data_IF_513998029908
#
_entry.id   IF_513998029908
#
_cell.length_a   1.000
_cell.length_b   1.000
_cell.length_c   1.000
_cell.angle_alpha   90.00
_cell.angle_beta   90.00
_cell.angle_gamma   90.00
#
_symmetry.space_group_name_H-M   'P 1'
#
loop_
_entity.id
_entity.type
_entity.pdbx_description
1 polymer ?
#
# COMPACT_ATOMS: atom_id res chain seq x y z
N UNK A 1 -15.06 -71.01 -24.45
CA UNK A 1 -14.89 -69.37 -24.70
C UNK A 1 -14.61 -68.75 -23.00
N UNK A 2 -13.71 -68.88 -22.36
CA UNK A 2 -13.37 -69.38 -20.91
C UNK A 2 -14.11 -67.29 -20.01
N UNK A 3 -15.44 -67.50 -19.38
CA UNK A 3 -15.02 -66.32 -18.35
C UNK A 3 -14.20 -65.77 -17.56
N UNK A 4 -13.65 -66.61 -17.19
CA UNK A 4 -12.08 -66.08 -16.34
C UNK A 4 -11.32 -64.75 -17.05
N UNK A 5 -11.30 -64.81 -18.42
CA UNK A 5 -10.19 -63.68 -19.14
C UNK A 5 -10.97 -62.31 -19.20
N UNK A 6 -12.48 -62.14 -19.14
CA UNK A 6 -12.57 -60.84 -19.26
C UNK A 6 -13.24 -60.73 -17.54
N UNK A 7 -13.16 -61.32 -16.63
CA UNK A 7 -12.80 -60.40 -15.17
C UNK A 7 -11.78 -59.80 -14.80
N UNK A 8 -10.56 -60.48 -15.40
CA UNK A 8 -9.37 -60.01 -15.22
C UNK A 8 -8.88 -58.38 -16.05
N UNK A 9 -9.32 -58.46 -16.80
CA UNK A 9 -8.91 -57.27 -18.11
C UNK A 9 -9.93 -56.10 -16.82
N UNK A 10 -11.46 -56.54 -16.51
CA UNK A 10 -11.85 -55.59 -15.76
C UNK A 10 -11.57 -54.89 -14.60
N UNK A 11 -10.92 -56.07 -13.54
CA UNK A 11 -9.65 -55.48 -12.32
C UNK A 11 -9.33 -54.36 -12.72
N UNK A 12 -8.40 -54.84 -13.42
CA UNK A 12 -6.89 -53.46 -13.77
C UNK A 12 -7.15 -52.85 -14.24
N UNK A 13 -8.19 -52.34 -15.09
CA UNK A 13 -9.29 -50.71 -15.40
C UNK A 13 -9.56 -50.08 -14.06
N UNK A 14 -9.78 -51.09 -13.31
CA UNK A 14 -10.82 -50.16 -12.28
C UNK A 14 -9.37 -49.82 -11.39
N UNK A 15 -8.37 -50.51 -11.07
CA UNK A 15 -7.48 -50.22 -10.53
C UNK A 15 -6.70 -48.53 -10.95
N UNK A 16 -6.13 -48.65 -12.36
CA UNK A 16 -5.63 -47.13 -12.88
C UNK A 16 -7.13 -46.08 -12.88
N UNK A 17 -8.08 -46.11 -11.95
CA UNK A 17 -8.75 -45.09 -11.57
C UNK A 17 -8.60 -44.39 -10.45
N UNK A 18 -7.61 -45.44 -9.61
CA UNK A 18 -7.56 -44.28 -8.26
C UNK A 18 -6.06 -43.72 -7.92
N UNK A 19 -5.05 -43.85 -9.33
CA UNK A 19 -3.77 -43.18 -9.56
C UNK A 19 -3.69 -41.71 -9.79
N UNK A 20 -5.00 -41.44 -10.20
CA UNK A 20 -4.99 -39.76 -11.19
C UNK A 20 -5.30 -38.76 -9.88
N UNK A 21 -5.59 -38.60 -9.00
CA UNK A 21 -6.19 -37.74 -8.10
C UNK A 21 -4.82 -37.99 -6.46
N UNK A 22 -3.46 -37.80 -7.64
CA UNK A 22 -2.15 -37.27 -6.34
C UNK A 22 -2.10 -35.60 -7.49
N UNK A 23 -3.27 -34.80 -7.07
CA UNK A 23 -2.45 -32.71 -7.53
C UNK A 23 -1.84 -33.36 -6.52
N UNK A 24 -0.17 -32.65 -7.31
CA UNK A 24 1.05 -32.22 -6.66
C UNK A 24 0.29 -31.25 -6.48
N UNK A 25 0.53 -31.05 -4.71
CA UNK A 25 1.01 -29.55 -3.81
C UNK A 25 0.56 -28.29 -4.38
N UNK A 26 -0.50 -28.21 -4.76
CA UNK A 26 -0.75 -26.54 -4.82
C UNK A 26 -0.69 -25.62 -4.29
N UNK A 27 0.87 -25.71 -4.55
CA UNK A 27 1.85 -23.99 -3.67
C UNK A 27 0.41 -23.08 -4.83
N UNK A 28 -0.44 -22.66 -3.88
CA UNK A 28 -1.01 -21.31 -4.36
C UNK A 28 0.17 -20.19 -4.95
N UNK A 29 0.27 -19.78 -6.25
CA UNK A 29 1.23 -18.96 -6.78
C UNK A 29 1.91 -18.28 -5.73
N UNK A 30 3.12 -18.04 -5.28
CA UNK A 30 3.60 -16.98 -4.77
C UNK A 30 3.12 -15.87 -5.46
N UNK A 31 2.42 -14.88 -4.74
CA UNK A 31 2.58 -13.26 -5.17
C UNK A 31 3.72 -12.88 -5.50
N UNK A 32 4.05 -12.43 -6.95
CA UNK A 32 4.84 -11.63 -7.54
C UNK A 32 4.90 -10.28 -7.50
N UNK A 33 5.70 -9.46 -7.52
CA UNK A 33 5.85 -8.13 -7.28
C UNK A 33 5.52 -7.74 -7.89
N UNK A 34 4.34 -6.74 -7.88
CA UNK A 34 3.73 -5.50 -8.78
C UNK A 34 4.87 -4.94 -9.95
N UNK A 35 5.00 -4.99 -10.90
CA UNK A 35 5.70 -3.94 -11.67
C UNK A 35 5.69 -2.74 -11.34
N UNK A 36 4.17 -2.15 -11.54
CA UNK A 36 4.08 -0.65 -11.28
C UNK A 36 4.98 -0.64 -9.76
N UNK A 37 4.43 -1.10 -8.65
CA UNK A 37 5.47 -1.33 -7.27
C UNK A 37 6.80 -0.99 -7.52
N UNK A 38 7.37 -2.27 -8.54
CA UNK A 38 8.79 -2.55 -8.51
C UNK A 38 9.63 -1.45 -9.21
N UNK A 39 8.35 -1.21 -10.08
CA UNK A 39 9.64 0.78 -10.63
C UNK A 39 9.00 1.82 -9.57
N UNK A 40 8.44 2.04 -8.90
CA UNK A 40 8.62 3.15 -7.81
C UNK A 40 9.33 2.77 -6.97
N UNK A 41 9.89 1.69 -6.74
CA UNK A 41 10.74 1.07 -5.88
C UNK A 41 12.39 1.85 -6.08
N UNK A 42 12.29 0.89 -7.67
CA UNK A 42 13.89 1.71 -7.87
C UNK A 42 13.74 3.31 -8.62
N UNK A 43 12.43 3.87 -8.36
CA UNK A 43 12.58 5.08 -8.96
C UNK A 43 12.08 5.87 -7.53
N UNK A 44 13.03 6.45 -6.42
CA UNK A 44 12.23 7.08 -4.79
C UNK A 44 12.14 8.77 -5.92
N UNK A 45 11.16 9.40 -5.12
CA UNK A 45 10.89 10.57 -5.37
C UNK A 45 10.31 11.63 -4.17
N UNK A 46 11.78 11.47 -3.81
CA UNK A 46 11.83 12.50 -2.30
C UNK A 46 10.89 13.73 -2.39
N UNK A 47 11.15 14.61 -3.43
CA UNK A 47 10.23 15.63 -3.18
C UNK A 47 9.44 15.68 -4.70
N UNK A 48 8.58 16.18 -4.79
CA UNK A 48 7.00 16.64 -5.41
C UNK A 48 7.60 18.17 -5.89
N UNK A 49 7.43 19.10 -7.17
CA UNK A 49 7.34 20.30 -6.89
C UNK A 49 6.93 20.90 -8.22
N UNK A 50 5.60 21.37 -8.56
CA UNK A 50 5.30 22.24 -9.85
C UNK A 50 5.24 23.84 -9.02
N UNK A 51 3.99 24.30 -10.18
CA UNK A 51 3.55 26.01 -10.15
C UNK A 51 2.90 26.12 -8.93
N UNK A 52 2.32 25.00 -8.25
CA UNK A 52 1.41 24.66 -6.93
C UNK A 52 1.78 24.54 -5.75
N UNK A 53 2.10 23.58 -5.82
CA UNK A 53 2.95 22.92 -4.62
C UNK A 53 4.39 22.35 -4.42
N UNK A 54 5.20 22.36 -3.12
CA UNK A 54 6.13 21.60 -3.23
C UNK A 54 5.63 20.57 -1.85
N UNK A 55 6.02 19.44 -2.10
CA UNK A 55 5.97 18.43 -1.03
C UNK A 55 7.06 17.25 -1.03
N UNK A 56 7.63 16.76 0.17
CA UNK A 56 8.49 16.45 0.44
C UNK A 56 8.24 15.17 1.53
N UNK A 57 8.74 14.23 1.41
CA UNK A 57 9.15 12.86 1.92
C UNK A 57 10.10 12.67 3.07
N UNK A 58 10.25 13.31 4.57
CA UNK A 58 10.92 13.77 5.51
C UNK A 58 11.77 12.54 6.36
N UNK A 59 12.54 11.53 5.48
CA UNK A 59 12.91 10.50 6.33
C UNK A 59 14.63 10.39 6.67
N UNK A 60 14.57 10.43 7.70
CA UNK A 60 16.21 10.03 7.97
C UNK A 60 17.34 8.99 7.28
N UNK A 61 16.75 7.58 6.71
CA UNK A 61 17.40 7.00 7.02
C UNK A 61 16.60 5.70 5.87
N UNK A 62 16.72 4.84 5.26
CA UNK A 62 16.02 3.62 4.46
C UNK A 62 16.06 2.50 4.29
N UNK A 63 17.22 2.30 5.72
CA UNK A 63 17.63 0.99 6.39
C UNK A 63 17.93 0.83 7.74
N UNK A 64 16.47 -0.20 8.16
CA UNK A 64 16.28 0.01 9.42
C UNK A 64 16.64 -1.69 10.21
N UNK A 65 16.84 -1.70 11.07
CA UNK A 65 16.65 -3.00 12.04
C UNK A 65 15.24 -3.59 12.20
N UNK A 66 15.09 -4.85 12.38
CA UNK A 66 13.98 -5.26 12.77
C UNK A 66 13.82 -5.10 14.31
N UNK A 67 12.48 -4.80 14.71
CA UNK A 67 12.00 -4.45 15.57
C UNK A 67 12.42 -2.89 15.90
N UNK A 68 13.13 -1.91 14.79
CA UNK A 68 13.05 -0.51 14.96
C UNK A 68 12.22 0.18 14.72
N UNK A 69 11.32 1.31 15.44
CA UNK A 69 10.72 2.21 14.74
C UNK A 69 11.17 3.12 13.60
N UNK A 70 10.19 3.28 12.75
CA UNK A 70 10.57 3.95 11.69
C UNK A 70 9.71 5.12 11.43
N UNK A 71 10.67 6.03 11.56
CA UNK A 71 9.86 7.45 11.70
C UNK A 71 9.73 8.45 10.42
N UNK A 72 8.95 8.82 10.21
CA UNK A 72 9.08 9.68 8.41
C UNK A 72 7.71 10.55 8.75
N UNK A 73 7.68 11.46 8.44
CA UNK A 73 6.98 13.11 8.35
C UNK A 73 6.60 12.86 6.53
N UNK A 74 5.52 13.72 5.96
CA UNK A 74 5.48 14.60 4.73
C UNK A 74 5.26 16.22 5.11
N UNK A 75 6.06 17.04 3.77
CA UNK A 75 5.53 18.30 4.25
C UNK A 75 5.12 18.88 3.08
N UNK A 76 4.17 19.73 3.12
CA UNK A 76 3.18 20.52 1.96
C UNK A 76 3.10 21.72 2.13
N UNK A 77 3.80 22.42 1.01
CA UNK A 77 4.15 24.17 0.88
C UNK A 77 3.16 24.40 -0.27
N UNK A 78 2.68 25.24 -0.14
CA UNK A 78 1.63 26.07 -1.27
C UNK A 78 2.61 27.16 -1.96
N UNK A 79 3.56 27.12 -2.85
CA UNK A 79 3.95 28.29 -3.63
C UNK A 79 3.41 29.09 -4.89
N UNK A 80 2.27 28.57 -5.27
CA UNK A 80 1.70 29.09 -5.91
C UNK A 80 1.29 30.59 -6.05
N UNK A 81 0.89 31.63 -7.27
CA UNK A 81 1.28 33.33 -6.81
C UNK A 81 0.12 33.75 -6.00
N UNK A 82 -0.82 33.41 -5.84
CA UNK A 82 -1.82 34.10 -4.78
C UNK A 82 -1.35 33.95 -3.06
N UNK A 83 -2.08 34.84 -2.25
CA UNK A 83 -1.49 34.56 -0.80
C UNK A 83 -2.04 33.57 -0.57
N UNK A 84 -3.03 32.53 -0.96
CA UNK A 84 -3.25 31.30 -0.56
C UNK A 84 -4.40 30.43 -1.90
N UNK A 85 -4.58 29.55 -0.98
CA UNK A 85 -5.14 28.60 -2.04
C UNK A 85 -6.25 28.14 -0.79
N UNK A 86 -7.39 27.56 -1.46
CA UNK A 86 -8.29 26.80 -0.66
C UNK A 86 -8.69 25.28 -1.20
N UNK A 87 -8.20 24.28 -0.60
CA UNK A 87 -8.78 22.87 -0.72
C UNK A 87 -9.79 22.16 -0.49
N UNK A 88 -10.17 21.19 -1.06
CA UNK A 88 -11.52 20.82 -1.01
C UNK A 88 -11.31 19.39 -0.92
N UNK A 89 -12.01 18.83 0.35
CA UNK A 89 -11.42 17.03 0.33
C UNK A 89 -12.12 17.34 1.46
N UNK A 90 -11.07 15.49 2.15
CA UNK A 90 -11.74 15.26 3.39
C UNK A 90 -10.45 16.01 4.29
N UNK A 91 -10.78 16.90 5.86
CA UNK A 91 -9.59 17.27 6.62
C UNK A 91 -8.59 16.49 6.97
N UNK A 92 -8.20 15.33 6.76
CA UNK A 92 -7.09 14.68 6.51
C UNK A 92 -6.75 14.44 4.97
N UNK A 93 -5.69 15.62 3.99
CA UNK A 93 -5.83 15.91 2.94
C UNK A 93 -4.19 15.16 2.57
N UNK A 94 -3.39 14.81 3.51
CA UNK A 94 -2.35 14.10 3.15
C UNK A 94 -2.48 12.22 3.37
N UNK A 95 -2.62 11.55 2.80
CA UNK A 95 -3.24 9.88 2.86
C UNK A 95 -1.12 9.40 2.38
N UNK A 96 -0.85 8.25 3.91
CA UNK A 96 0.00 7.75 3.84
C UNK A 96 -0.37 6.26 3.25
N UNK A 97 0.56 5.74 2.59
CA UNK A 97 0.53 4.09 1.97
C UNK A 97 1.89 3.54 2.25
N UNK A 98 1.45 2.11 2.37
CA UNK A 98 2.70 1.31 2.54
C UNK A 98 2.34 0.16 2.08
N UNK A 99 3.47 -1.03 1.38
CA UNK A 99 3.15 -1.95 0.57
C UNK A 99 4.52 -2.72 0.48
N UNK A 100 4.92 -4.10 0.74
CA UNK A 100 5.78 -4.94 -0.11
C UNK A 100 5.76 -5.62 -1.52
N UNK A 101 4.72 -4.91 -1.61
CA UNK A 101 4.75 -5.23 -3.40
C UNK A 101 3.60 -6.73 -3.58
N UNK A 102 3.37 -7.23 -2.67
CA UNK A 102 2.69 -8.88 -2.76
C UNK A 102 1.91 -8.96 -1.41
N UNK A 103 1.87 -8.89 -0.54
CA UNK A 103 0.51 -9.23 0.39
C UNK A 103 -0.06 -7.98 1.24
N UNK A 104 1.42 -7.69 2.27
CA UNK A 104 1.14 -6.54 2.85
C UNK A 104 1.06 -5.14 2.11
N UNK A 105 -0.34 -4.43 2.36
CA UNK A 105 -0.70 -3.08 1.65
C UNK A 105 -1.56 -2.07 2.67
N UNK A 106 -1.15 -1.38 3.15
CA UNK A 106 -1.61 -0.37 3.96
C UNK A 106 -1.84 0.76 3.13
N UNK A 107 -3.20 1.09 2.40
CA UNK A 107 -3.37 2.13 1.73
C UNK A 107 -4.47 3.21 2.85
N UNK A 108 -4.42 4.59 2.79
CA UNK A 108 -5.20 5.26 3.48
C UNK A 108 -6.35 5.79 3.62
N UNK A 109 -6.57 5.72 4.66
CA UNK A 109 -8.21 5.84 4.88
C UNK A 109 -8.46 7.36 4.99
N UNK A 110 -9.48 7.51 4.25
CA UNK A 110 -9.68 9.16 4.43
C UNK A 110 -11.90 9.16 4.41
N UNK A 111 -12.24 9.78 5.31
CA UNK A 111 -13.55 10.38 5.37
C UNK A 111 -14.07 10.72 4.15
N UNK A 112 -15.58 10.66 3.87
CA UNK A 112 -16.31 11.53 2.83
C UNK A 112 -17.06 13.27 2.37
N UNK A 113 -16.70 13.72 4.01
CA UNK A 113 -16.44 15.33 3.97
C UNK A 113 -15.82 15.96 2.83
N UNK A 114 -16.59 17.04 2.10
CA UNK A 114 -16.02 17.85 1.49
C UNK A 114 -15.76 19.37 2.27
N UNK A 115 -14.43 19.05 3.13
CA UNK A 115 -14.16 19.86 4.00
C UNK A 115 -13.49 21.37 2.84
N UNK A 116 -13.73 22.62 3.69
CA UNK A 116 -12.32 23.33 2.38
C UNK A 116 -11.74 23.63 3.85
N UNK A 117 -10.08 23.74 2.92
CA UNK A 117 -8.93 24.04 3.79
C UNK A 117 -7.85 25.26 3.01
N UNK A 118 -7.87 26.36 4.11
CA UNK A 118 -6.78 27.26 3.40
C UNK A 118 -5.45 27.19 3.90
N UNK A 119 -4.28 27.25 2.35
CA UNK A 119 -3.17 27.21 2.66
C UNK A 119 -2.35 28.32 2.39
N UNK A 120 -1.68 29.12 3.12
CA UNK A 120 -0.75 30.30 2.88
C UNK A 120 0.20 30.01 2.25
N UNK A 121 0.41 30.92 1.50
CA UNK A 121 1.98 30.67 0.07
C UNK A 121 2.76 30.89 1.02
N UNK A 122 4.02 29.69 0.99
CA UNK A 122 5.42 30.20 1.77
C UNK A 122 4.57 29.57 3.17
N UNK A 123 4.14 28.69 3.83
CA UNK A 123 4.06 28.10 4.63
C UNK A 123 3.89 26.79 4.75
N UNK A 124 5.07 26.16 5.56
CA UNK A 124 5.06 24.81 5.60
C UNK A 124 4.83 24.25 6.32
N UNK A 125 3.50 23.44 5.99
CA UNK A 125 2.84 22.40 7.00
C UNK A 125 3.30 20.52 7.28
N UNK A 126 3.58 20.21 8.57
CA UNK A 126 4.54 18.90 8.60
C UNK A 126 3.36 17.74 9.04
N UNK A 127 2.92 16.86 8.21
CA UNK A 127 2.13 15.69 8.60
C UNK A 127 2.92 14.91 9.23
N UNK A 128 2.88 14.50 10.50
CA UNK A 128 3.42 12.93 10.81
C UNK A 128 3.22 11.69 9.94
N UNK A 129 3.76 10.78 10.09
CA UNK A 129 3.13 9.41 9.63
C UNK A 129 2.24 8.91 10.93
N UNK A 130 1.13 8.34 9.69
CA UNK A 130 -0.24 7.76 11.10
C UNK A 130 -0.40 6.32 10.08
N UNK A 131 -0.50 5.40 10.91
CA UNK A 131 -1.38 3.80 10.41
C UNK A 131 -2.91 4.75 9.89
N UNK A 132 -3.23 4.32 8.84
CA UNK A 132 -4.76 4.08 8.65
C UNK A 132 -5.08 2.96 7.67
N UNK A 133 -6.40 2.70 8.01
CA UNK A 133 -7.05 1.48 7.29
C UNK A 133 -7.77 0.58 8.26
N UNK A 134 -8.23 -0.19 7.28
CA UNK A 134 -9.48 -1.39 8.49
C UNK A 134 -8.97 -2.90 8.14
N UNK A 135 -9.88 -4.10 8.99
CA UNK A 135 -9.48 -5.34 8.51
C UNK A 135 -10.60 -6.04 9.06
N UNK A 136 -10.88 -6.83 7.86
CA UNK A 136 -11.87 -8.01 8.97
C UNK A 136 -11.69 -8.67 9.82
N UNK A 137 -12.37 -9.13 11.23
CA UNK A 137 -12.11 -10.24 11.60
C UNK A 137 -11.73 -11.35 11.05
N UNK A 138 -12.66 -11.35 10.01
CA UNK A 138 -12.60 -12.82 9.02
C UNK A 138 -11.29 -12.91 7.95
N UNK A 139 -10.83 -12.18 7.99
CA UNK A 139 -9.43 -12.16 7.16
C UNK A 139 -8.37 -13.10 7.52
N UNK A 140 -7.92 -13.93 6.84
CA UNK A 140 -6.72 -14.73 7.52
C UNK A 140 -5.66 -14.43 8.06
N UNK A 141 -5.64 -12.92 8.02
CA UNK A 141 -4.22 -12.15 8.67
C UNK A 141 -4.82 -10.98 9.93
N UNK A 142 -5.88 -11.24 10.07
CA UNK A 142 -6.84 -10.13 10.83
C UNK A 142 -6.03 -9.90 12.32
N UNK A 143 -5.29 -11.26 12.98
CA UNK A 143 -4.20 -10.81 14.08
C UNK A 143 -3.47 -9.58 13.64
N UNK A 144 -2.65 -10.56 12.40
CA UNK A 144 -1.52 -9.34 12.06
C UNK A 144 -2.29 -8.00 11.85
N UNK A 145 -3.19 -7.57 11.03
CA UNK A 145 -3.96 -6.27 11.23
C UNK A 145 -4.27 -5.58 12.21
N UNK A 146 -4.15 -6.89 13.20
CA UNK A 146 -5.17 -5.79 14.44
C UNK A 146 -4.07 -5.46 15.59
N UNK A 147 -2.95 -6.24 15.65
CA UNK A 147 -1.56 -6.00 15.70
C UNK A 147 -0.88 -4.65 15.63
N UNK A 148 -0.76 -4.39 14.32
CA UNK A 148 -0.58 -3.62 12.86
C UNK A 148 -1.13 -2.48 13.28
N UNK A 149 -2.47 -1.80 13.79
CA UNK A 149 -3.18 -0.77 13.95
C UNK A 149 -3.08 -0.57 15.12
N UNK A 150 -3.00 -1.32 16.06
CA UNK A 150 -2.71 -1.16 17.76
C UNK A 150 -1.68 -1.01 17.56
N UNK A 151 0.07 -0.70 17.56
CA UNK A 151 1.16 -0.46 17.62
C UNK A 151 1.06 1.13 17.63
N UNK A 152 1.42 2.18 17.99
CA UNK A 152 1.96 3.38 17.70
C UNK A 152 2.78 3.48 16.85
N UNK A 153 4.19 2.50 16.86
CA UNK A 153 5.18 2.99 15.84
C UNK A 153 5.19 1.83 14.49
N UNK A 154 5.33 2.89 13.92
CA UNK A 154 5.40 1.46 12.83
C UNK A 154 6.72 1.00 12.67
N UNK A 155 6.62 -0.50 12.94
CA UNK A 155 7.60 -1.40 13.65
C UNK A 155 7.22 -2.41 12.29
N UNK A 156 7.95 -2.76 11.75
CA UNK A 156 7.75 -4.26 10.20
C UNK A 156 8.96 -4.92 10.50
N UNK A 157 8.26 -6.29 9.94
CA UNK A 157 9.33 -7.28 9.63
C UNK A 157 10.22 -6.91 8.41
N UNK A 158 10.99 -7.89 8.71
CA UNK A 158 12.30 -7.95 7.50
C UNK A 158 11.48 -7.64 6.51
N UNK A 159 12.31 -7.24 5.22
CA UNK A 159 11.32 -6.96 4.47
C UNK A 159 11.74 -5.56 3.24
N UNK A 160 11.37 -5.51 2.33
CA UNK A 160 11.77 -4.51 1.49
C UNK A 160 9.98 -4.19 0.94
N UNK A 161 9.81 -2.45 1.47
CA UNK A 161 8.80 -1.77 1.61
C UNK A 161 9.10 -0.59 0.38
N UNK A 162 7.63 0.02 -0.18
CA UNK A 162 7.73 0.91 -0.94
C UNK A 162 6.62 1.66 0.38
N UNK A 163 6.93 3.14 0.95
CA UNK A 163 6.34 4.02 1.76
C UNK A 163 6.15 5.56 0.63
N UNK A 164 4.93 5.73 0.72
CA UNK A 164 4.79 6.67 -0.01
C UNK A 164 3.48 8.15 1.07
N UNK A 165 3.41 9.10 0.53
CA UNK A 165 2.59 10.00 1.06
C UNK A 165 1.81 10.55 -0.71
N UNK A 166 0.10 10.46 -0.27
CA UNK A 166 -0.18 11.70 -1.82
C UNK A 166 -1.60 12.38 -1.16
N UNK A 167 -1.53 13.42 -1.54
CA UNK A 167 -2.18 14.87 -1.57
C UNK A 167 -3.62 13.83 -2.01
N UNK A 168 -4.65 14.14 -1.11
CA UNK A 168 -6.53 13.90 -1.30
C UNK A 168 -7.07 14.94 -1.08
N UNK A 169 -6.91 15.90 -2.09
CA UNK A 169 -7.69 17.40 -2.28
C UNK A 169 -7.94 17.36 -3.46
N UNK A 170 -9.11 18.47 -3.97
CA UNK A 170 -9.61 19.15 -5.27
C UNK A 170 -9.00 20.62 -5.04
N UNK A 171 -8.46 20.99 -6.03
CA UNK A 171 -8.00 22.69 -6.52
C UNK A 171 -9.79 23.32 -6.45
N UNK A 172 -10.86 22.69 -6.49
CA UNK A 172 -12.14 23.26 -6.87
C UNK A 172 -13.26 22.63 -6.04
N UNK A 173 -14.12 23.68 -5.01
CA UNK A 173 -15.37 23.14 -4.78
C UNK A 173 -16.52 21.92 -5.77
N UNK A 174 -15.97 22.27 -6.71
CA UNK A 174 -16.74 21.20 -8.00
C UNK A 174 -16.35 19.93 -7.91
N UNK A 175 -14.69 19.58 -7.44
CA UNK A 175 -14.52 18.18 -7.76
C UNK A 175 -14.14 18.10 -8.64
N UNK A 176 -15.03 18.04 -10.00
CA UNK A 176 -14.93 17.53 -11.14
C UNK A 176 -13.10 17.78 -11.63
N UNK A 177 -12.57 17.03 -12.29
CA UNK A 177 -11.10 17.13 -12.88
C UNK A 177 -10.32 18.13 -12.15
N UNK A 178 -10.50 18.15 -10.73
CA UNK A 178 -9.30 19.12 -10.10
C UNK A 178 -8.70 18.68 -8.81
N UNK A 179 -8.83 17.13 -8.80
CA UNK A 179 -7.53 16.61 -8.42
C UNK A 179 -6.66 16.55 -8.74
N UNK A 180 -5.98 17.11 -7.35
CA UNK A 180 -4.15 17.33 -7.27
C UNK A 180 -3.35 15.66 -6.51
N UNK A 181 -2.65 15.64 -7.80
CA UNK A 181 -1.97 14.50 -7.83
C UNK A 181 -0.36 13.82 -7.50
N UNK A 182 -0.32 14.88 -6.21
CA UNK A 182 0.94 15.08 -5.70
C UNK A 182 1.24 14.11 -4.92
N UNK A 183 2.44 13.52 -4.79
CA UNK A 183 2.77 12.30 -4.22
C UNK A 183 4.07 12.43 -4.33
N UNK A 184 4.74 11.95 -3.05
CA UNK A 184 6.40 11.48 -2.87
C UNK A 184 6.79 9.84 -2.49
N UNK A 185 7.21 9.65 -2.65
CA UNK A 185 8.23 7.63 -1.72
C UNK A 185 9.09 7.59 -2.27
N UNK A 186 9.34 6.56 -1.18
CA UNK A 186 10.96 5.67 -1.33
C UNK A 186 10.84 4.45 -0.92
N UNK A 187 11.53 3.55 -1.13
CA UNK A 187 11.76 2.33 -0.63
C UNK A 187 12.60 2.56 0.82
N UNK A 188 12.07 1.62 1.65
CA UNK A 188 12.88 1.13 3.06
C UNK A 188 13.13 -0.39 3.04
N UNK A 189 14.72 -0.55 4.14
CA UNK A 189 14.66 -1.89 3.98
C UNK A 189 14.67 -2.24 5.31
N UNK A 190 14.25 -2.96 5.73
CA UNK A 190 14.27 -3.74 7.14
C UNK A 190 15.42 -5.05 7.29
N UNK A 191 16.32 -5.11 7.95
CA UNK A 191 17.16 -6.31 7.98
C UNK A 191 17.46 -6.71 9.55
#
# INVERSE_FOLDING_TARGET
>A
MNRITRMKVLVLVLALMFAACSNENGKAPQPTLDPIVKKRMDEPKLVHKDDQFEMKLNIQKTKFKVGEPIQYSTSLTYVGDNDFITLWGPRTYIVFSLTDGKKLTMEGANTTELASTKLIRGETKEYPFSKSGSYSPTDPDADFWKQFYTEADLILPAGTYLIAAQCDFSLSEKVVDSYYPGEVHTTIIVE
#
